data_IF_572020251403
#
_entry.id   IF_572020251403
#
_cell.length_a   1.000
_cell.length_b   1.000
_cell.length_c   1.000
_cell.angle_alpha   90.00
_cell.angle_beta   90.00
_cell.angle_gamma   90.00
#
_symmetry.space_group_name_H-M   'P 1'
#
loop_
_entity.id
_entity.type
_entity.pdbx_description
1 polymer ?
#
# COMPACT_ATOMS: atom_id res chain seq x y z
N UNK A 1 15.98 5.59 -16.84
CA UNK A 1 14.98 4.49 -16.40
C UNK A 1 14.15 5.03 -17.91
N UNK A 2 14.03 3.86 -18.36
CA UNK A 2 12.89 3.61 -19.27
C UNK A 2 11.65 3.57 -19.02
N UNK A 3 10.50 4.42 -19.69
CA UNK A 3 8.96 4.39 -19.17
C UNK A 3 8.38 3.50 -18.68
N UNK A 4 8.69 1.94 -19.54
CA UNK A 4 8.37 0.86 -18.84
C UNK A 4 9.14 0.32 -17.95
N UNK A 5 10.39 0.80 -17.57
CA UNK A 5 10.60 0.36 -16.23
C UNK A 5 10.01 1.27 -14.90
N UNK A 6 9.81 2.97 -15.03
CA UNK A 6 9.07 3.35 -14.47
C UNK A 6 7.79 2.76 -13.83
N UNK A 7 6.96 2.23 -15.11
CA UNK A 7 5.51 1.57 -14.68
C UNK A 7 5.11 0.27 -13.86
N UNK A 8 6.63 -0.60 -13.93
CA UNK A 8 6.91 -1.66 -13.83
C UNK A 8 7.33 -1.68 -12.04
N UNK A 9 8.02 -0.49 -11.75
CA UNK A 9 8.55 -0.35 -10.26
C UNK A 9 7.52 0.75 -9.84
N UNK A 10 6.09 1.10 -10.35
CA UNK A 10 4.94 1.58 -9.84
C UNK A 10 4.38 0.16 -9.29
N UNK A 11 4.10 -0.65 -10.01
CA UNK A 11 3.09 -1.60 -10.00
C UNK A 11 3.98 -2.81 -8.50
N UNK A 12 5.30 -2.48 -8.72
CA UNK A 12 6.11 -3.22 -7.60
C UNK A 12 5.71 -2.34 -6.43
N UNK A 13 5.81 -1.05 -5.97
CA UNK A 13 5.43 -0.81 -5.13
C UNK A 13 4.43 -0.77 -4.77
N UNK A 14 3.64 -0.36 -5.40
CA UNK A 14 1.85 -0.96 -5.11
C UNK A 14 1.60 -1.75 -4.00
N UNK A 15 2.19 -2.99 -5.32
CA UNK A 15 1.99 -4.32 -4.26
C UNK A 15 2.74 -4.72 -3.57
N UNK A 16 4.09 -4.14 -3.20
CA UNK A 16 4.86 -4.15 -1.61
C UNK A 16 3.96 -3.84 -0.65
N UNK A 17 3.42 -2.31 -0.81
CA UNK A 17 2.43 -2.24 0.21
C UNK A 17 1.34 -3.07 0.51
N UNK A 18 0.08 -3.79 -0.37
CA UNK A 18 -0.62 -4.70 -0.12
C UNK A 18 -0.40 -5.21 0.74
N UNK A 19 1.05 -5.89 0.39
CA UNK A 19 1.60 -6.77 1.12
C UNK A 19 1.73 -7.05 2.53
N UNK A 20 2.29 -5.28 2.64
CA UNK A 20 2.83 -5.22 3.77
C UNK A 20 1.95 -5.01 4.89
N UNK A 21 0.15 -4.42 4.01
CA UNK A 21 -0.94 -4.65 4.75
C UNK A 21 -1.40 -6.03 5.59
N UNK A 22 -1.47 -6.98 4.76
CA UNK A 22 -1.55 -8.44 5.01
C UNK A 22 -0.83 -8.46 6.34
N UNK A 23 1.04 -8.31 6.19
CA UNK A 23 1.61 -8.60 7.33
C UNK A 23 1.08 -7.87 8.55
N UNK A 24 0.81 -7.21 8.81
CA UNK A 24 0.09 -6.36 9.57
C UNK A 24 -1.50 -7.38 9.71
N UNK A 25 -1.95 -7.61 8.90
CA UNK A 25 -3.25 -8.55 9.63
C UNK A 25 -2.83 -9.87 10.54
N UNK A 26 -1.71 -10.28 9.89
CA UNK A 26 -1.12 -11.72 10.24
C UNK A 26 -0.74 -11.20 11.52
N UNK A 27 0.09 -10.23 12.08
CA UNK A 27 0.51 -9.71 13.49
C UNK A 27 -0.92 -9.17 14.31
N UNK A 28 -1.34 -8.85 13.69
CA UNK A 28 -2.47 -8.05 14.28
C UNK A 28 -3.52 -9.43 14.97
N UNK A 29 -3.77 -10.37 14.04
CA UNK A 29 -4.36 -11.24 14.37
C UNK A 29 -4.19 -12.65 15.35
N UNK A 30 -2.54 -12.21 15.01
CA UNK A 30 -2.51 -13.56 16.42
C UNK A 30 -1.82 -12.49 17.50
N UNK A 31 -1.74 -11.91 17.84
CA UNK A 31 -1.06 -11.15 18.95
C UNK A 31 -2.00 -9.74 19.35
N UNK A 32 -2.37 -9.15 17.97
CA UNK A 32 -3.07 -8.11 18.70
C UNK A 32 -4.66 -7.73 19.40
N UNK A 33 -4.94 -8.97 18.80
CA UNK A 33 -6.80 -9.24 18.39
C UNK A 33 -7.18 -9.38 20.08
N UNK A 34 -7.88 -8.32 20.30
CA UNK A 34 -8.63 -8.10 21.92
C UNK A 34 -9.10 -9.56 22.19
N UNK A 35 -9.10 -9.52 23.59
CA UNK A 35 -9.37 -10.76 24.27
C UNK A 35 -10.80 -11.42 23.64
N UNK A 36 -11.91 -10.65 24.26
CA UNK A 36 -13.03 -10.91 23.53
C UNK A 36 -13.66 -11.30 22.25
N UNK A 37 -12.91 -10.80 20.95
CA UNK A 37 -12.65 -11.69 20.19
C UNK A 37 -11.58 -12.57 19.52
N UNK A 38 -10.75 -13.25 20.17
CA UNK A 38 -9.73 -14.43 19.88
C UNK A 38 -11.36 -15.80 20.07
N UNK A 39 -10.38 -16.12 19.22
CA UNK A 39 -11.17 -17.58 18.90
C UNK A 39 -13.33 -17.49 18.08
N UNK A 40 -13.34 -16.18 17.95
CA UNK A 40 -14.82 -15.61 17.52
C UNK A 40 -14.66 -15.09 15.93
N UNK A 41 -15.63 -15.50 15.48
CA UNK A 41 -16.05 -14.98 13.96
C UNK A 41 -15.03 -13.65 13.15
N UNK A 42 -15.04 -13.28 13.69
CA UNK A 42 -14.10 -12.13 13.16
C UNK A 42 -12.50 -12.19 12.95
N UNK A 43 -11.88 -12.94 13.91
CA UNK A 43 -10.21 -13.12 14.52
C UNK A 43 -10.47 -14.30 12.89
N UNK A 44 -11.48 -15.60 13.06
CA UNK A 44 -10.63 -16.42 12.19
C UNK A 44 -11.08 -16.07 10.50
N UNK A 45 -12.07 -14.43 10.27
CA UNK A 45 -11.97 -14.20 8.76
C UNK A 45 -11.01 -13.03 9.01
N UNK A 46 -10.47 -12.45 9.69
CA UNK A 46 -9.62 -11.42 9.61
C UNK A 46 -8.27 -11.67 8.63
N UNK A 47 -7.32 -12.82 8.52
CA UNK A 47 -6.37 -12.73 7.67
C UNK A 47 -6.86 -13.30 6.51
N UNK A 48 -7.91 -14.15 6.04
CA UNK A 48 -8.57 -14.52 4.88
C UNK A 48 -8.97 -13.07 4.04
N UNK A 49 -9.38 -12.26 4.65
CA UNK A 49 -10.50 -11.15 4.39
C UNK A 49 -9.04 -10.10 3.75
N UNK A 50 -8.14 -9.80 4.63
CA UNK A 50 -6.83 -9.18 4.41
C UNK A 50 -6.31 -9.59 3.39
N UNK A 51 -6.23 -10.69 3.46
CA UNK A 51 -5.72 -11.39 1.90
C UNK A 51 -6.21 -11.27 1.14
N UNK A 52 -7.22 -11.30 0.69
CA UNK A 52 -8.19 -10.82 -0.29
C UNK A 52 -8.63 -9.23 -0.52
N UNK A 53 -8.28 -8.69 0.36
CA UNK A 53 -8.05 -7.26 0.08
C UNK A 53 -6.66 -6.57 -0.68
N UNK A 54 -5.66 -7.72 -0.32
CA UNK A 54 -4.32 -7.15 -0.86
C UNK A 54 -4.31 -7.17 -2.47
N UNK A 55 -5.03 -8.64 -2.78
CA UNK A 55 -5.44 -8.87 -4.51
C UNK A 55 -6.38 -7.67 -4.80
N UNK A 56 -6.92 -7.24 -4.33
CA UNK A 56 -8.39 -6.01 -4.39
C UNK A 56 -7.56 -4.75 -4.40
N UNK A 57 -6.70 -4.44 -4.10
CA UNK A 57 -5.48 -3.23 -3.66
C UNK A 57 -4.37 -3.31 -4.70
N UNK A 58 -3.81 -4.85 -4.77
CA UNK A 58 -2.86 -4.44 -5.87
C UNK A 58 -3.29 -3.99 -7.37
N UNK A 59 -4.65 -5.19 -7.53
CA UNK A 59 -5.43 -4.77 -8.86
C UNK A 59 -5.74 -3.35 -9.00
N UNK A 60 -6.65 -2.72 -8.05
CA UNK A 60 -6.94 -1.27 -8.06
C UNK A 60 -5.84 -0.45 -8.32
N UNK A 61 -4.94 -1.01 -7.55
CA UNK A 61 -3.78 0.37 -7.47
C UNK A 61 -2.71 0.28 -9.05
N UNK A 62 -2.78 -0.96 -9.62
CA UNK A 62 -1.84 -1.48 -10.57
C UNK A 62 -3.26 -0.61 -12.00
N UNK A 63 -4.30 -0.71 -12.34
CA UNK A 63 -5.48 -0.70 -12.97
C UNK A 63 -5.81 1.29 -12.65
N UNK A 64 -5.32 1.78 -11.64
CA UNK A 64 -5.34 3.27 -11.46
C UNK A 64 -4.39 3.69 -12.75
N UNK A 65 -3.05 3.37 -13.18
CA UNK A 65 -2.08 3.92 -13.82
C UNK A 65 -2.32 4.12 -15.29
N UNK A 66 -3.95 3.22 -15.66
CA UNK A 66 -4.35 3.24 -17.05
C UNK A 66 -4.88 4.26 -17.76
N UNK A 67 -5.88 4.91 -16.43
CA UNK A 67 -6.98 5.85 -16.69
C UNK A 67 -5.65 7.20 -16.19
N UNK A 68 -4.97 7.35 -15.79
CA UNK A 68 -4.43 8.66 -15.23
C UNK A 68 -4.01 9.84 -16.06
N UNK A 69 -4.15 9.58 -17.54
CA UNK A 69 -3.70 10.58 -18.51
C UNK A 69 -5.40 11.23 -18.36
N UNK A 70 -6.13 10.39 -18.61
CA UNK A 70 -7.62 11.00 -19.03
C UNK A 70 -8.39 11.26 -17.87
N UNK A 71 -8.15 10.42 -16.95
CA UNK A 71 -9.16 10.93 -15.63
C UNK A 71 -8.08 10.50 -14.32
N UNK A 72 -7.28 11.86 -14.17
CA UNK A 72 -6.07 11.97 -12.97
C UNK A 72 -6.88 11.94 -11.44
N UNK A 73 -7.91 12.56 -11.30
CA UNK A 73 -8.65 12.56 -10.07
C UNK A 73 -9.43 10.97 -9.96
N UNK A 74 -9.73 10.21 -10.77
CA UNK A 74 -10.32 8.81 -10.73
C UNK A 74 -9.21 8.32 -10.03
N UNK A 75 -7.63 8.65 -10.79
CA UNK A 75 -6.59 7.36 -10.72
C UNK A 75 -6.55 7.46 -9.05
N UNK A 76 -6.03 9.29 -8.82
CA UNK A 76 -5.43 9.59 -7.20
C UNK A 76 -6.57 8.75 -6.26
N UNK A 77 -8.08 8.92 -6.57
CA UNK A 77 -9.19 8.27 -5.53
C UNK A 77 -9.00 6.70 -5.93
N UNK A 78 -9.09 6.08 -6.89
CA UNK A 78 -8.74 4.81 -6.59
C UNK A 78 -7.76 4.37 -5.43
N UNK A 79 -6.23 5.04 -6.12
CA UNK A 79 -5.31 4.81 -5.68
C UNK A 79 -4.96 4.93 -4.22
N UNK A 80 -5.95 6.18 -3.82
CA UNK A 80 -6.02 6.50 -2.11
C UNK A 80 -7.46 5.36 -1.32
N UNK A 81 -7.87 4.97 -2.02
CA UNK A 81 -8.80 4.07 -1.52
C UNK A 81 -8.47 2.80 -1.13
N UNK A 82 -7.55 2.38 -1.92
CA UNK A 82 -6.70 1.19 -2.25
C UNK A 82 -5.90 1.06 -1.13
N UNK A 83 -5.51 2.07 -0.25
CA UNK A 83 -4.64 1.84 0.98
C UNK A 83 -5.59 2.01 2.12
N UNK A 84 -6.20 3.50 2.08
CA UNK A 84 -6.91 3.92 2.97
C UNK A 84 -7.96 2.57 3.84
N UNK A 85 -8.19 1.83 2.43
CA UNK A 85 -9.62 0.53 3.43
C UNK A 85 -8.87 -0.04 4.01
N UNK A 86 -7.80 -0.54 3.65
CA UNK A 86 -6.74 -2.21 4.14
C UNK A 86 -6.54 -1.04 5.34
N UNK A 87 -6.02 0.08 5.73
CA UNK A 87 -5.41 0.57 6.51
C UNK A 87 -6.38 0.46 7.58
N UNK A 88 -7.79 0.56 7.35
CA UNK A 88 -8.74 0.81 8.55
C UNK A 88 -8.94 -0.07 8.46
N UNK A 89 -9.07 -1.03 7.83
CA UNK A 89 -9.53 -2.87 7.91
C UNK A 89 -8.61 -3.56 9.39
N UNK A 90 -7.54 -3.41 8.62
CA UNK A 90 -6.54 -3.85 9.58
C UNK A 90 -6.57 -3.21 11.07
N UNK A 91 -6.70 -1.90 11.24
CA UNK A 91 -6.22 -1.03 12.41
C UNK A 91 -7.57 -1.72 13.58
N UNK A 92 -8.87 -2.17 12.85
CA UNK A 92 -10.09 -2.28 13.48
C UNK A 92 -9.78 -2.73 15.06
N UNK A 93 -8.97 -3.87 15.09
CA UNK A 93 -8.53 -4.25 17.08
C UNK A 93 -7.63 -2.95 17.42
N UNK A 94 -6.86 -2.14 16.69
CA UNK A 94 -6.03 -1.38 17.48
C UNK A 94 -7.34 -0.50 17.68
N UNK A 95 -7.87 0.26 17.06
CA UNK A 95 -8.87 1.29 17.20
C UNK A 95 -9.89 1.03 18.31
N UNK A 96 -10.61 -0.60 18.55
CA UNK A 96 -11.01 -1.35 19.31
C UNK A 96 -10.14 -0.76 20.69
N UNK A 97 -9.04 -1.10 20.80
CA UNK A 97 -7.99 -1.36 22.14
C UNK A 97 -8.14 0.31 22.79
N UNK A 98 -7.78 1.25 21.90
CA UNK A 98 -7.57 2.30 22.19
C UNK A 98 -8.51 2.82 22.11
N UNK A 99 -10.04 2.87 21.92
CA UNK A 99 -11.47 3.96 21.91
C UNK A 99 -12.07 3.17 23.12
N UNK A 100 -11.67 1.97 23.40
CA UNK A 100 -12.44 1.07 24.49
C UNK A 100 -12.38 1.56 25.83
N UNK A 101 -13.62 1.32 26.58
CA UNK A 101 -14.15 2.15 28.23
C UNK A 101 -12.90 1.15 28.93
N UNK A 102 -12.06 0.51 28.99
CA UNK A 102 -10.50 -0.30 29.60
C UNK A 102 -9.94 0.66 29.85
N UNK A 103 -10.19 2.12 30.21
CA UNK A 103 -8.75 3.12 31.00
C UNK A 103 -7.69 2.21 31.85
N UNK A 104 -8.10 0.95 32.25
CA UNK A 104 -7.40 0.91 33.74
C UNK A 104 -6.40 -0.69 32.46
N UNK A 105 -6.44 -0.63 31.21
CA UNK A 105 -5.62 -1.48 30.62
C UNK A 105 -4.50 -0.80 30.00
N UNK A 106 -4.51 0.55 29.79
CA UNK A 106 -3.04 1.50 29.19
C UNK A 106 -2.19 0.35 29.74
N UNK A 107 -1.02 -0.23 29.03
CA UNK A 107 -0.03 -0.93 28.95
C UNK A 107 0.96 -0.21 27.58
N UNK A 108 2.53 -0.47 27.67
CA UNK A 108 3.17 -0.18 26.73
C UNK A 108 2.67 -0.26 25.26
N UNK A 109 2.04 -0.98 24.96
CA UNK A 109 2.12 -1.93 23.69
C UNK A 109 0.62 -0.77 22.80
N UNK A 110 -0.47 -1.06 23.71
CA UNK A 110 -1.37 0.33 23.74
C UNK A 110 -0.92 1.70 22.87
N UNK A 111 0.26 1.74 24.29
CA UNK A 111 1.29 3.47 23.75
C UNK A 111 1.60 3.39 22.37
N UNK A 112 2.31 2.45 22.55
CA UNK A 112 3.22 2.16 21.13
C UNK A 112 2.14 2.47 18.94
N UNK A 113 0.64 1.27 20.04
CA UNK A 113 0.20 1.68 18.94
C UNK A 113 -0.60 2.94 18.56
N UNK A 114 -0.70 3.70 19.20
CA UNK A 114 -1.44 5.44 19.25
C UNK A 114 -0.29 6.03 18.68
N UNK A 115 1.33 5.64 19.01
CA UNK A 115 2.20 6.23 17.98
C UNK A 115 2.08 5.76 16.58
N UNK A 116 2.22 4.35 16.68
CA UNK A 116 1.76 4.27 15.26
C UNK A 116 0.37 4.58 14.38
N UNK A 117 -0.36 5.07 14.93
CA UNK A 117 -2.06 5.36 14.44
C UNK A 117 -1.59 7.29 14.05
N UNK A 118 -0.69 8.10 14.90
CA UNK A 118 -0.54 9.20 14.89
C UNK A 118 0.61 9.18 13.50
N UNK A 119 1.73 8.33 13.61
CA UNK A 119 2.64 8.46 12.32
C UNK A 119 2.06 7.77 10.31
N UNK A 120 1.15 6.98 11.32
CA UNK A 120 0.13 6.80 9.79
C UNK A 120 -1.02 7.93 9.55
N UNK A 121 -1.52 8.37 10.34
CA UNK A 121 -2.01 9.86 10.52
C UNK A 121 -1.13 11.00 9.53
N UNK A 122 0.02 10.92 10.11
CA UNK A 122 1.23 11.94 9.42
C UNK A 122 1.48 11.78 7.92
N UNK A 123 1.79 10.34 7.54
CA UNK A 123 2.12 9.62 6.85
C UNK A 123 1.07 9.92 5.53
N UNK A 124 -0.18 9.33 5.85
CA UNK A 124 -1.47 10.13 4.99
C UNK A 124 -1.45 11.46 4.67
N UNK A 125 -1.59 12.38 5.88
CA UNK A 125 -1.41 13.96 5.57
C UNK A 125 -0.35 14.67 4.70
N UNK A 126 0.92 14.35 4.73
CA UNK A 126 2.08 14.28 4.27
C UNK A 126 1.49 13.92 2.78
N UNK A 127 1.35 12.84 2.30
CA UNK A 127 1.16 12.57 0.77
C UNK A 127 -0.70 13.19 0.17
N UNK A 128 -1.27 13.37 1.02
CA UNK A 128 -2.42 14.58 0.26
C UNK A 128 -2.04 15.49 0.40
N UNK A 129 -1.61 16.47 1.58
CA UNK A 129 -1.55 17.76 1.33
C UNK A 129 0.22 18.54 0.33
N UNK A 130 1.25 17.27 -0.12
CA UNK A 130 2.04 17.90 -0.55
C UNK A 130 2.80 18.89 0.09
N UNK A 131 2.85 18.74 1.89
CA UNK A 131 3.84 19.79 1.98
C UNK A 131 4.87 19.23 2.75
N UNK A 132 5.71 20.02 3.06
CA UNK A 132 5.87 21.64 3.24
C UNK A 132 6.39 22.11 1.19
N UNK A 133 6.19 21.49 0.37
CA UNK A 133 7.10 21.72 -0.91
C UNK A 133 5.96 22.93 -1.60
N UNK A 134 4.51 22.45 -1.05
CA UNK A 134 3.73 23.32 -1.62
C UNK A 134 3.40 24.69 -1.33
N UNK A 135 4.84 25.19 -0.29
CA UNK A 135 4.12 26.33 0.69
C UNK A 135 5.30 27.13 0.10
N UNK A 136 6.29 26.62 -0.55
CA UNK A 136 7.66 27.36 -0.67
C UNK A 136 8.17 26.83 -2.21
N UNK A 137 7.49 26.56 -3.08
CA UNK A 137 8.42 26.19 -4.45
C UNK A 137 9.94 26.17 -4.44
N UNK A 138 10.44 25.26 -5.31
CA UNK A 138 12.09 25.57 -5.64
C UNK A 138 12.96 25.19 -4.09
N UNK A 139 12.08 24.90 -2.96
CA UNK A 139 13.14 25.24 -1.49
C UNK A 139 13.33 23.67 -0.84
N UNK A 140 12.31 22.82 -1.49
CA UNK A 140 12.23 21.42 -1.46
C UNK A 140 12.76 20.56 -2.23
N UNK A 141 13.22 20.74 -3.45
CA UNK A 141 13.19 19.87 -4.50
C UNK A 141 14.22 19.01 -3.71
N UNK A 142 15.42 18.94 -3.05
CA UNK A 142 16.40 17.69 -3.23
C UNK A 142 15.98 17.35 -1.70
N UNK A 143 15.55 18.17 -0.72
CA UNK A 143 15.79 17.67 0.72
C UNK A 143 14.40 17.65 1.50
N UNK A 144 13.77 16.98 2.26
CA UNK A 144 12.25 17.93 3.13
C UNK A 144 11.26 17.90 2.37
N UNK A 145 11.20 17.18 1.01
CA UNK A 145 9.78 17.29 0.20
C UNK A 145 8.86 16.06 0.84
N UNK A 146 7.35 16.32 0.77
CA UNK A 146 6.68 15.40 1.23
C UNK A 146 6.56 13.90 1.36
N UNK A 147 7.07 14.03 0.11
CA UNK A 147 7.26 11.96 -0.58
C UNK A 147 8.55 11.55 0.47
N UNK A 148 9.80 12.47 0.67
CA UNK A 148 10.49 11.79 1.76
C UNK A 148 10.22 11.81 3.07
N UNK A 149 9.66 12.81 3.84
CA UNK A 149 8.95 12.77 4.85
C UNK A 149 8.15 12.16 5.08
N UNK A 150 6.86 11.68 4.09
CA UNK A 150 6.33 10.30 4.24
C UNK A 150 6.93 8.85 4.25
N UNK A 151 7.82 8.41 3.70
CA UNK A 151 8.75 7.57 3.94
C UNK A 151 9.15 7.35 5.10
N UNK A 152 9.62 8.66 5.80
CA UNK A 152 9.92 8.81 7.68
C UNK A 152 8.93 8.45 8.41
N UNK A 153 7.87 9.18 8.06
CA UNK A 153 6.81 8.52 9.07
C UNK A 153 6.39 6.97 9.07
N UNK A 154 6.01 6.92 7.74
CA UNK A 154 5.93 5.17 7.22
C UNK A 154 6.86 4.16 8.12
N UNK A 155 8.06 4.32 7.95
CA UNK A 155 9.36 3.53 8.85
C UNK A 155 9.39 4.10 10.48
N UNK A 156 9.07 4.92 10.87
CA UNK A 156 9.02 5.01 12.05
C UNK A 156 7.64 4.52 12.71
N UNK A 157 6.41 4.89 11.97
CA UNK A 157 4.92 4.20 12.48
C UNK A 157 5.15 2.79 12.45
N UNK A 158 5.83 1.77 11.46
CA UNK A 158 5.73 0.32 11.29
C UNK A 158 7.05 0.29 12.39
N UNK A 159 7.79 1.17 12.84
CA UNK A 159 8.65 0.88 14.33
C UNK A 159 7.68 0.46 15.54
N UNK A 160 7.04 1.83 15.47
CA UNK A 160 6.24 1.41 16.47
C UNK A 160 5.22 0.50 16.62
N UNK A 161 4.60 0.29 15.47
CA UNK A 161 3.89 -0.67 15.50
C UNK A 161 4.76 -2.17 16.13
N UNK A 162 5.81 -2.66 15.58
CA UNK A 162 6.52 -4.05 15.83
C UNK A 162 6.68 -3.82 17.27
N UNK A 163 7.22 -2.81 17.88
CA UNK A 163 7.48 -2.98 19.32
C UNK A 163 6.27 -3.00 19.94
N UNK A 164 4.74 -2.42 19.60
CA UNK A 164 4.04 -2.38 20.29
C UNK A 164 3.54 -4.14 20.38
N UNK A 165 3.46 -4.41 18.68
CA UNK A 165 3.85 -5.91 18.40
C UNK A 165 4.09 -7.01 19.88
N UNK A 166 5.55 -6.39 20.09
CA UNK A 166 6.43 -7.36 20.19
C UNK A 166 6.18 -7.38 22.03
N UNK A 167 6.16 -6.37 22.62
CA UNK A 167 5.04 -6.00 23.69
C UNK A 167 3.92 -6.84 24.04
N UNK A 168 3.07 -7.10 22.90
CA UNK A 168 1.80 -7.71 23.31
C UNK A 168 2.15 -9.58 23.04
N UNK A 169 3.36 -9.79 22.47
CA UNK A 169 4.08 -11.40 22.62
C UNK A 169 4.25 -11.08 23.67
N UNK A 170 5.43 -10.56 24.17
CA UNK A 170 5.60 -10.71 25.33
C UNK A 170 4.68 -11.33 26.28
N UNK A 171 3.84 -10.13 26.42
CA UNK A 171 2.67 -9.94 27.79
C UNK A 171 1.62 -10.79 27.79
N UNK A 172 1.58 -11.29 26.41
CA UNK A 172 0.38 -12.00 26.16
C UNK A 172 0.45 -13.80 25.76
N UNK A 173 1.44 -14.20 25.67
CA UNK A 173 1.77 -15.32 24.59
C UNK A 173 1.41 -16.62 25.71
N UNK A 174 1.19 -16.41 27.03
CA UNK A 174 1.34 -17.20 27.67
C UNK A 174 -0.53 -17.52 27.70
N UNK A 175 -1.19 -16.81 27.59
CA UNK A 175 -2.39 -16.62 27.90
C UNK A 175 -3.24 -17.23 26.26
N UNK A 176 -2.83 -16.38 25.27
CA UNK A 176 -3.13 -16.88 23.81
C UNK A 176 -2.32 -18.36 23.76
N UNK A 177 -1.94 -19.02 23.96
CA UNK A 177 -1.05 -20.36 23.75
C UNK A 177 -2.47 -21.30 24.25
N UNK A 178 -3.29 -21.03 25.97
CA UNK A 178 -4.28 -21.44 26.05
C UNK A 178 -5.64 -21.17 25.44
N UNK A 179 -6.24 -20.37 24.40
CA UNK A 179 -7.02 -19.79 23.83
C UNK A 179 -7.33 -19.79 22.47
N UNK A 180 -6.04 -20.02 21.83
CA UNK A 180 -6.00 -20.58 20.55
C UNK A 180 -5.44 -21.51 20.09
N UNK A 181 -5.89 -22.23 19.12
CA UNK A 181 -5.63 -24.01 18.26
C UNK A 181 -3.97 -23.38 18.02
N UNK A 182 -3.10 -24.01 18.11
CA UNK A 182 -1.84 -24.03 17.47
C UNK A 182 -1.67 -23.71 16.11
N UNK A 183 -1.53 -22.43 15.93
CA UNK A 183 -1.38 -22.04 14.09
C UNK A 183 -0.89 -23.12 13.38
N UNK A 184 -1.91 -23.28 12.40
CA UNK A 184 -1.61 -23.93 11.57
C UNK A 184 -1.06 -23.81 10.33
N UNK A 185 0.49 -24.17 10.64
CA UNK A 185 1.47 -23.64 9.75
C UNK A 185 0.94 -23.84 8.31
N UNK A 186 -0.01 -24.73 7.84
CA UNK A 186 -0.07 -24.71 6.18
C UNK A 186 -1.20 -23.51 6.14
N UNK A 187 -2.57 -23.40 7.07
CA UNK A 187 -2.88 -22.41 7.38
C UNK A 187 -2.05 -20.68 6.76
N UNK A 188 -1.28 -20.71 7.51
CA UNK A 188 -0.34 -19.14 7.54
C UNK A 188 0.65 -19.08 6.42
N UNK A 189 1.27 -20.39 5.72
CA UNK A 189 2.29 -20.02 4.74
C UNK A 189 1.46 -20.17 3.52
N UNK A 190 0.35 -21.06 3.58
CA UNK A 190 -0.49 -21.34 2.51
C UNK A 190 -1.26 -19.96 2.18
N UNK A 191 -1.72 -19.14 2.82
CA UNK A 191 -2.24 -17.95 2.52
C UNK A 191 -1.06 -16.67 2.06
N UNK A 192 -0.48 -16.56 3.04
CA UNK A 192 1.14 -15.48 2.75
C UNK A 192 1.71 -16.14 1.28
N UNK A 193 1.49 -17.53 1.22
CA UNK A 193 2.24 -17.85 -0.09
C UNK A 193 1.35 -17.66 -1.08
N UNK A 194 -0.23 -18.05 -1.50
CA UNK A 194 -1.15 -17.56 -2.45
C UNK A 194 -0.96 -16.15 -2.28
N UNK A 195 -1.15 -15.35 -1.33
CA UNK A 195 -1.21 -13.80 -1.71
C UNK A 195 -0.08 -13.17 -2.34
N UNK A 196 1.67 -13.99 -1.81
CA UNK A 196 2.66 -13.55 -2.48
C UNK A 196 2.54 -14.16 -4.15
N UNK A 197 2.36 -15.01 -4.69
CA UNK A 197 1.82 -15.64 -5.61
C UNK A 197 0.80 -14.88 -6.46
N UNK A 198 -0.23 -14.41 -6.19
CA UNK A 198 -1.33 -14.10 -6.58
C UNK A 198 -1.37 -12.70 -6.85
N UNK A 199 -0.79 -11.96 -5.93
CA UNK A 199 -0.25 -10.33 -6.38
C UNK A 199 0.93 -10.18 -7.55
N UNK A 200 1.75 -11.07 -7.34
CA UNK A 200 3.11 -10.89 -8.25
C UNK A 200 2.15 -11.54 -9.79
N UNK A 201 1.16 -12.62 -9.79
CA UNK A 201 0.46 -12.64 -10.85
C UNK A 201 -0.46 -11.50 -11.42
N UNK A 202 -1.00 -11.06 -10.46
CA UNK A 202 -1.41 -9.62 -10.85
C UNK A 202 -0.66 -8.64 -11.80
N UNK A 203 0.45 -8.30 -10.91
CA UNK A 203 1.49 -7.71 -11.47
C UNK A 203 2.06 -7.99 -12.99
N UNK A 204 2.46 -9.34 -12.85
CA UNK A 204 2.78 -9.84 -14.09
C UNK A 204 1.62 -9.44 -15.40
N UNK A 205 0.34 -9.64 -15.10
CA UNK A 205 -0.71 -9.36 -16.16
C UNK A 205 -0.73 -8.30 -16.56
N UNK A 206 -0.35 -6.93 -15.21
CA UNK A 206 -0.78 -5.33 -15.99
C UNK A 206 0.78 -5.16 -16.51
N UNK A 207 1.93 -5.93 -15.93
CA UNK A 207 3.12 -5.35 -16.97
C UNK A 207 3.18 -6.23 -18.17
N UNK A 208 2.33 -6.86 -18.14
CA UNK A 208 2.35 -7.70 -19.77
C UNK A 208 1.34 -6.82 -21.11
N UNK A 209 0.18 -6.22 -20.15
CA UNK A 209 -0.57 -5.28 -20.62
C UNK A 209 -0.08 -3.73 -21.19
N UNK A 210 1.15 -3.45 -20.32
CA UNK A 210 1.70 -2.41 -20.84
C UNK A 210 1.96 -2.29 -22.57
N UNK A 211 1.39 -1.17 -22.96
CA UNK A 211 2.26 -1.11 -24.90
C UNK A 211 3.88 -1.28 -24.85
N UNK A 212 4.09 -2.08 -25.55
CA UNK A 212 5.49 -2.11 -26.04
C UNK A 212 5.67 -0.90 -26.80
N UNK A 213 6.87 -0.46 -26.33
CA UNK A 213 7.11 1.33 -26.98
C UNK A 213 7.26 0.92 -28.64
N UNK A 214 6.92 1.39 -29.52
CA UNK A 214 7.55 1.05 -30.99
C UNK A 214 8.84 1.37 -31.43
N UNK A 215 9.41 0.02 -31.36
CA UNK A 215 10.27 -0.61 -31.84
C UNK A 215 10.88 0.60 -32.82
N UNK A 216 11.81 1.14 -33.47
CA UNK A 216 12.91 1.91 -33.98
C UNK A 216 12.21 1.03 -35.45
N UNK A 217 11.15 1.78 -35.90
CA UNK A 217 11.10 1.78 -37.68
C UNK A 217 11.08 3.31 -37.86
N UNK A 218 12.17 4.35 -37.73
CA UNK A 218 11.77 4.98 -38.65
C UNK A 218 12.48 4.85 -40.40
N UNK A 219 11.00 4.16 -41.21
CA UNK A 219 11.58 4.63 -42.70
C UNK A 219 11.99 5.92 -43.09
N UNK A 220 12.71 6.44 -43.28
CA UNK A 220 13.20 7.65 -43.97
C UNK A 220 12.01 8.43 -44.20
N UNK A 221 11.99 9.59 -44.20
CA UNK A 221 10.52 10.55 -45.17
C UNK A 221 11.01 10.50 -46.19
N UNK A 222 10.13 10.58 -47.23
CA UNK A 222 10.40 10.43 -48.53
C UNK A 222 10.74 11.88 -49.15
N UNK A 223 11.65 11.93 -49.91
CA UNK A 223 11.79 13.39 -50.10
C UNK A 223 10.72 13.46 -51.21
N UNK A 224 10.06 15.13 -50.63
CA UNK A 224 9.30 15.91 -51.87
C UNK A 224 10.06 16.46 -52.89
N UNK A 225 10.17 15.81 -53.77
CA UNK A 225 10.79 16.38 -55.42
C UNK A 225 9.77 17.47 -55.55
N UNK A 226 10.64 18.71 -55.02
CA UNK A 226 9.81 19.85 -55.93
C UNK A 226 10.33 19.90 -57.05
N UNK A 227 9.66 19.80 -57.80
CA UNK A 227 9.03 20.53 -59.55
C UNK A 227 8.28 21.17 -60.03
N UNK A 228 8.76 22.58 -60.65
CA UNK A 228 7.42 23.15 -61.12
C UNK A 228 6.99 24.58 -61.10
N UNK A 229 8.26 25.68 -61.26
CA UNK A 229 7.77 27.10 -61.62
C UNK A 229 6.48 26.69 -62.67
N UNK A 230 5.40 27.70 -62.66
CA UNK A 230 4.96 28.19 -63.83
C UNK A 230 3.98 29.04 -63.14
N UNK A 231 4.17 30.61 -63.12
CA UNK A 231 3.66 31.57 -64.19
C UNK A 231 2.28 31.11 -64.76
N UNK A 232 0.68 31.57 -64.59
CA UNK A 232 -0.08 32.96 -65.18
C UNK A 232 -1.45 32.87 -64.61
N UNK A 233 -1.58 34.11 -64.62
CA UNK A 233 -2.75 34.99 -64.41
C UNK A 233 -4.33 34.66 -63.88
N UNK A 234 -4.71 34.86 -63.44
CA UNK A 234 -6.00 36.11 -63.29
C UNK A 234 -6.34 36.79 -61.73
#
# INVERSE_FOLDING_TARGET
MSARARHICYFCDYGALSLYSLGCAFAYGAYAMPDHWVSGVLHRYFVPVAAFNSFVCTGLSCYSRFPELEHPRLSKVLRTAAFVYPFLYDNIPLFYRGWGVHVCAWNEAVAGYCYHLLFALLTGFLFASHLPERLAPGRFDYIGHSHQLFHICAVLGTHFQLEAVLSDVCSRRAWLRGHLPAPGLPGTFGTAGLALLGNAAIIGAFTAALPRAPGSSVGPPGIPTEAGCRRDQQ
#
